data_IF_383993679264
#
_entry.id   IF_383993679264
#
_cell.length_a   1.000
_cell.length_b   1.000
_cell.length_c   1.000
_cell.angle_alpha   90.00
_cell.angle_beta   90.00
_cell.angle_gamma   90.00
#
_symmetry.space_group_name_H-M   'P 1'
#
loop_
_entity.id
_entity.type
_entity.pdbx_description
1 polymer ?
#
# COMPACT_ATOMS: atom_id res chain seq x y z
N UNK A 1 15.09 -41.37 22.70
CA UNK A 1 15.13 -40.09 21.92
C UNK A 1 16.26 -39.82 21.83
N UNK A 2 16.85 -39.95 19.86
CA UNK A 2 17.97 -40.18 19.68
C UNK A 2 18.02 -38.43 19.51
N UNK A 3 18.95 -37.68 20.08
CA UNK A 3 19.16 -36.45 20.36
C UNK A 3 20.33 -36.71 18.85
N UNK A 4 19.81 -34.90 17.71
CA UNK A 4 20.63 -34.73 16.38
C UNK A 4 20.91 -33.32 16.30
N UNK A 5 22.16 -33.05 17.69
CA UNK A 5 22.35 -31.76 17.16
C UNK A 5 23.73 -31.41 16.24
N UNK A 6 23.32 -30.94 15.04
CA UNK A 6 24.99 -31.04 14.33
C UNK A 6 24.64 -31.55 12.85
N UNK A 7 23.57 -32.27 12.57
CA UNK A 7 23.07 -32.44 11.37
C UNK A 7 23.65 -31.95 10.22
N UNK A 8 23.45 -30.65 10.07
CA UNK A 8 23.57 -29.68 8.76
C UNK A 8 22.04 -29.92 7.93
N UNK A 9 20.85 -30.50 8.54
CA UNK A 9 19.56 -30.30 8.20
C UNK A 9 19.07 -28.89 8.36
N UNK A 10 18.38 -28.76 7.19
CA UNK A 10 17.42 -27.41 7.20
C UNK A 10 17.11 -27.12 8.45
N UNK A 11 16.48 -27.55 9.68
CA UNK A 11 15.97 -27.91 11.27
C UNK A 11 17.19 -27.54 11.65
N UNK A 12 18.48 -27.45 11.90
CA UNK A 12 19.76 -27.14 12.45
C UNK A 12 20.02 -25.87 11.95
N UNK A 13 19.55 -25.35 11.22
CA UNK A 13 20.63 -24.20 10.89
C UNK A 13 19.78 -22.92 10.91
N UNK A 14 18.34 -23.06 11.13
CA UNK A 14 17.19 -21.77 11.35
C UNK A 14 17.68 -20.98 10.06
N UNK A 15 17.93 -21.09 8.65
CA UNK A 15 18.51 -20.43 7.56
C UNK A 15 17.08 -19.99 6.79
N UNK A 16 16.32 -19.61 7.82
CA UNK A 16 14.85 -18.82 7.33
C UNK A 16 15.47 -17.31 7.61
N UNK A 17 15.04 -16.25 7.13
CA UNK A 17 14.69 -14.68 7.46
C UNK A 17 14.23 -14.62 8.73
N UNK A 18 14.80 -14.38 10.00
CA UNK A 18 13.94 -14.40 11.17
C UNK A 18 12.88 -13.11 10.73
N UNK A 19 11.74 -13.40 11.25
CA UNK A 19 10.64 -12.23 10.65
C UNK A 19 11.35 -11.01 11.34
N UNK A 20 10.67 -9.78 11.08
CA UNK A 20 10.71 -8.59 11.33
C UNK A 20 9.97 -8.30 12.27
N UNK A 21 10.14 -7.56 13.30
CA UNK A 21 8.99 -7.26 14.23
C UNK A 21 8.81 -5.48 14.38
N UNK A 22 7.81 -4.94 14.17
CA UNK A 22 6.70 -5.03 13.53
C UNK A 22 6.55 -6.52 12.15
N UNK A 23 5.92 -7.48 12.03
CA UNK A 23 6.25 -7.87 10.77
C UNK A 23 5.21 -7.11 9.76
N UNK A 24 3.65 -6.92 10.17
CA UNK A 24 3.03 -6.08 9.83
C UNK A 24 2.67 -4.70 10.50
N UNK A 25 2.72 -3.52 9.08
CA UNK A 25 2.01 -2.35 9.29
C UNK A 25 1.31 -1.96 9.02
N UNK A 26 -0.21 -1.66 9.86
CA UNK A 26 -1.47 -1.13 9.35
C UNK A 26 -1.43 0.36 9.41
N UNK A 27 -1.61 0.50 8.26
CA UNK A 27 -1.69 1.91 7.83
C UNK A 27 -2.66 2.92 8.41
N UNK A 28 -3.70 2.54 8.85
CA UNK A 28 -4.99 3.19 9.17
C UNK A 28 -5.64 3.16 8.16
N UNK A 29 -5.45 3.04 7.16
CA UNK A 29 -6.56 3.58 5.51
C UNK A 29 -6.85 2.66 4.67
N UNK A 30 -6.99 1.33 5.32
CA UNK A 30 -7.41 0.01 4.82
C UNK A 30 -6.19 -0.89 4.06
N UNK A 31 -5.18 -0.33 4.35
CA UNK A 31 -3.71 -0.74 4.09
C UNK A 31 -2.97 -1.65 4.86
N UNK A 32 -2.24 -2.54 4.61
CA UNK A 32 -0.88 -3.34 5.07
C UNK A 32 0.30 -3.46 4.48
N UNK A 33 1.47 -2.92 5.03
CA UNK A 33 2.61 -3.45 4.40
C UNK A 33 3.33 -4.44 5.28
N UNK A 34 4.14 -5.47 4.39
CA UNK A 34 4.30 -6.61 5.12
C UNK A 34 5.95 -6.16 5.08
N UNK A 35 6.69 -6.07 6.03
CA UNK A 35 7.50 -5.68 6.04
C UNK A 35 9.38 -7.02 5.80
N UNK A 36 8.40 -8.36 5.58
CA UNK A 36 9.44 -9.60 5.54
C UNK A 36 9.40 -9.20 3.63
N UNK A 37 8.29 -8.73 2.85
CA UNK A 37 8.80 -8.80 1.25
C UNK A 37 8.43 -7.64 1.14
N UNK A 38 7.99 -6.47 1.44
CA UNK A 38 8.33 -5.09 1.30
C UNK A 38 7.17 -4.75 0.35
N UNK A 39 5.55 -5.93 0.62
CA UNK A 39 5.15 -6.00 -0.33
C UNK A 39 3.73 -4.96 0.64
N UNK A 40 2.55 -4.53 -0.22
CA UNK A 40 1.88 -3.68 0.76
C UNK A 40 0.29 -4.87 0.30
N UNK A 41 -0.70 -4.84 0.95
CA UNK A 41 -1.79 -5.41 0.88
C UNK A 41 -3.08 -5.05 1.14
N UNK A 42 -4.13 -5.25 0.91
CA UNK A 42 -5.53 -4.75 1.33
C UNK A 42 -5.50 -5.20 2.87
N UNK A 43 -6.26 -4.58 3.78
CA UNK A 43 -6.66 -4.95 5.15
C UNK A 43 -7.56 -6.02 4.71
N UNK A 44 -8.76 -5.73 4.01
CA UNK A 44 -10.06 -6.76 4.18
C UNK A 44 -9.18 -7.73 2.69
N UNK A 45 -9.44 -8.80 3.70
CA UNK A 45 -8.80 -9.90 2.84
C UNK A 45 -9.99 -10.65 1.76
N UNK A 46 -11.61 -10.05 2.20
CA UNK A 46 -12.05 -10.66 1.19
C UNK A 46 -12.84 -8.91 0.18
N UNK A 47 -12.22 -8.65 -0.05
CA UNK A 47 -12.47 -7.34 -0.67
C UNK A 47 -14.07 -6.81 -1.94
N UNK A 48 -14.19 -8.53 -2.38
CA UNK A 48 -14.98 -8.28 -3.24
C UNK A 48 -16.44 -8.33 -2.61
N UNK A 49 -16.19 -9.19 -1.19
CA UNK A 49 -17.17 -9.68 -0.39
C UNK A 49 -18.02 -11.00 -0.41
N UNK A 50 -17.74 -11.66 -1.91
CA UNK A 50 -18.01 -12.92 -2.63
C UNK A 50 -17.15 -13.10 -3.00
N UNK A 51 -16.65 -14.76 -3.39
CA UNK A 51 -15.73 -15.03 -4.33
C UNK A 51 -16.04 -15.22 -5.80
N UNK A 52 -14.87 -15.26 -6.47
CA UNK A 52 -15.02 -14.68 -7.97
C UNK A 52 -14.11 -16.13 -8.86
N UNK A 53 -14.48 -16.32 -9.96
CA UNK A 53 -14.05 -16.90 -11.37
C UNK A 53 -12.68 -16.21 -11.22
N UNK A 54 -11.59 -16.29 -11.85
CA UNK A 54 -10.44 -16.44 -12.15
C UNK A 54 -10.34 -14.32 -13.12
N UNK A 55 -11.14 -14.89 -13.85
CA UNK A 55 -11.52 -13.82 -15.04
C UNK A 55 -12.05 -12.58 -14.43
N UNK A 56 -13.43 -13.12 -13.43
CA UNK A 56 -13.79 -11.36 -12.64
C UNK A 56 -13.00 -11.13 -11.44
N UNK A 57 -12.23 -11.74 -11.04
CA UNK A 57 -11.14 -11.48 -10.09
C UNK A 57 -9.74 -9.84 -10.48
N UNK A 58 -9.61 -10.83 -12.07
CA UNK A 58 -8.97 -9.46 -12.58
C UNK A 58 -9.13 -8.36 -13.44
N UNK A 59 -10.87 -8.66 -13.21
CA UNK A 59 -11.31 -7.28 -13.87
C UNK A 59 -11.86 -6.74 -12.58
N UNK A 60 -12.23 -6.90 -11.44
CA UNK A 60 -12.14 -6.49 -10.01
C UNK A 60 -10.59 -6.32 -9.64
N UNK A 61 -10.08 -6.27 -9.83
CA UNK A 61 -8.65 -5.51 -9.65
C UNK A 61 -8.61 -4.45 -10.60
N UNK A 62 -8.79 -4.76 -11.92
CA UNK A 62 -8.66 -3.89 -12.92
C UNK A 62 -9.66 -2.57 -12.21
N UNK A 63 -11.15 -2.87 -11.64
CA UNK A 63 -11.93 -1.83 -10.90
C UNK A 63 -11.01 -0.82 -10.43
N UNK A 64 -10.73 -1.23 -9.25
CA UNK A 64 -9.58 -0.71 -8.26
C UNK A 64 -8.83 0.29 -8.80
N UNK A 65 -8.13 -0.33 -9.87
CA UNK A 65 -6.64 0.68 -10.81
C UNK A 65 -7.48 1.75 -11.25
N UNK A 66 -8.71 1.56 -11.50
CA UNK A 66 -9.64 2.58 -12.41
C UNK A 66 -10.57 3.49 -11.69
N UNK A 67 -10.36 2.95 -10.18
CA UNK A 67 -11.13 3.62 -9.19
C UNK A 67 -12.81 3.43 -9.41
N UNK A 68 -13.22 2.54 -10.09
CA UNK A 68 -14.45 1.75 -10.02
C UNK A 68 -14.67 1.30 -8.46
N UNK A 69 -13.42 0.62 -7.92
CA UNK A 69 -13.73 0.21 -6.23
C UNK A 69 -13.07 1.00 -5.56
N UNK A 70 -13.14 1.37 -4.57
CA UNK A 70 -11.84 2.14 -3.74
C UNK A 70 -10.44 1.17 -3.93
N UNK A 71 -10.24 2.57 -4.08
CA UNK A 71 -8.64 2.23 -4.45
C UNK A 71 -7.21 2.42 -3.34
N UNK A 72 -7.87 3.15 -2.46
CA UNK A 72 -6.46 3.47 -1.48
C UNK A 72 -6.10 4.21 -1.51
N UNK A 73 -6.02 5.07 -2.95
CA UNK A 73 -4.94 5.81 -3.06
C UNK A 73 -4.35 5.61 -4.03
N UNK A 74 -4.04 3.84 -4.37
CA UNK A 74 -3.21 3.28 -5.21
C UNK A 74 -3.88 2.74 -6.38
N UNK A 75 -3.19 2.85 -7.25
CA UNK A 75 -3.69 2.54 -9.10
C UNK A 75 -2.58 0.92 -9.80
N UNK A 76 -1.91 0.81 -8.73
CA UNK A 76 -1.06 -0.13 -9.49
C UNK A 76 -0.98 -1.66 -8.59
N UNK A 77 -2.80 -2.04 -8.20
CA UNK A 77 -3.31 -3.08 -7.27
C UNK A 77 -2.94 -4.11 -8.40
N UNK A 78 -2.39 -5.52 -8.15
CA UNK A 78 -2.79 -6.73 -8.76
C UNK A 78 -3.10 -8.20 -7.60
N UNK A 79 -3.44 -9.02 -8.44
CA UNK A 79 -3.70 -10.54 -7.78
C UNK A 79 -2.35 -11.28 -7.70
N UNK A 80 -1.75 -11.22 -6.51
CA UNK A 80 -0.74 -11.92 -6.06
C UNK A 80 -0.17 -12.97 -6.94
N UNK A 81 0.82 -13.32 -6.71
CA UNK A 81 1.57 -14.38 -7.05
C UNK A 81 1.61 -16.00 -6.14
N UNK A 82 1.53 -16.76 -6.46
CA UNK A 82 2.07 -18.09 -5.12
C UNK A 82 2.78 -17.68 -4.33
N UNK A 83 3.98 -17.20 -4.41
CA UNK A 83 4.92 -16.56 -3.70
C UNK A 83 4.67 -15.76 -2.56
N UNK A 84 3.74 -14.70 -3.57
CA UNK A 84 3.64 -13.76 -2.57
C UNK A 84 2.16 -14.37 -1.81
N UNK A 85 1.31 -14.87 -2.15
CA UNK A 85 0.43 -15.61 -0.64
C UNK A 85 1.07 -16.53 0.16
N UNK A 86 1.83 -17.42 -0.50
CA UNK A 86 2.53 -18.18 0.60
C UNK A 86 3.16 -17.18 1.59
N UNK A 87 3.92 -16.60 1.24
CA UNK A 87 5.07 -15.98 1.90
C UNK A 87 4.02 -14.96 3.45
N UNK A 88 2.74 -15.06 2.98
CA UNK A 88 1.66 -14.66 4.26
C UNK A 88 1.81 -16.11 5.43
N UNK A 89 2.48 -16.94 5.22
CA UNK A 89 1.41 -18.69 5.72
C UNK A 89 2.61 -18.69 6.74
N UNK A 90 2.24 -19.04 8.08
CA UNK A 90 2.77 -18.92 9.13
C UNK A 90 1.82 -20.63 9.61
N UNK A 91 2.87 -21.44 9.51
CA UNK A 91 2.05 -23.19 9.07
C UNK A 91 2.34 -23.61 11.05
N UNK A 92 2.67 -22.47 11.56
CA UNK A 92 2.33 -22.98 13.70
C UNK A 92 1.29 -22.72 13.24
N UNK A 93 0.29 -22.32 12.52
CA UNK A 93 -1.14 -21.56 12.87
C UNK A 93 -1.79 -22.18 12.20
N UNK A 94 -3.64 -22.22 12.67
CA UNK A 94 -4.69 -22.55 11.69
C UNK A 94 -5.62 -21.83 11.52
N UNK A 95 -5.95 -21.93 10.15
CA UNK A 95 -7.56 -21.25 9.97
C UNK A 95 -7.90 -19.53 10.88
N UNK A 96 -6.63 -18.78 10.46
CA UNK A 96 -5.82 -18.65 9.51
C UNK A 96 -4.51 -19.14 9.57
N UNK A 97 -3.82 -19.55 8.79
CA UNK A 97 -2.76 -19.45 9.00
C UNK A 97 -1.92 -18.47 8.67
N UNK A 98 -2.03 -17.37 9.80
CA UNK A 98 -1.10 -16.32 9.49
C UNK A 98 -0.69 -15.83 10.92
N UNK A 99 0.24 -15.03 10.35
CA UNK A 99 0.98 -14.56 12.18
C UNK A 99 0.43 -14.02 13.18
N UNK A 100 0.58 -14.28 14.61
CA UNK A 100 -0.31 -13.70 15.39
C UNK A 100 0.27 -12.43 15.40
N UNK A 101 -0.88 -11.72 15.76
CA UNK A 101 -1.59 -10.55 15.48
C UNK A 101 -1.27 -9.45 14.60
N UNK A 102 -1.64 -10.44 13.43
CA UNK A 102 -2.29 -9.93 12.34
C UNK A 102 -3.25 -8.60 12.17
N UNK A 103 -2.82 -7.41 11.10
CA UNK A 103 -3.96 -6.59 11.48
C UNK A 103 -4.84 -7.11 9.99
N UNK A 104 -5.04 -8.21 9.28
CA UNK A 104 -5.56 -8.40 8.47
C UNK A 104 -6.95 -8.70 8.83
N UNK A 105 -8.27 -8.54 8.15
CA UNK A 105 -9.63 -8.63 8.36
C UNK A 105 -10.36 -9.61 7.78
N UNK A 106 -11.27 -10.22 7.93
CA UNK A 106 -12.37 -10.82 6.59
C UNK A 106 -11.45 -12.23 6.04
N UNK A 107 -11.03 -12.86 6.50
CA UNK A 107 -9.94 -13.59 6.19
C UNK A 107 -10.39 -14.96 6.02
N UNK A 108 -10.61 -15.53 4.83
CA UNK A 108 -11.14 -16.63 4.62
C UNK A 108 -10.57 -17.65 4.90
N UNK A 109 -11.01 -19.07 5.31
CA UNK A 109 -9.77 -20.49 5.76
C UNK A 109 -9.73 -21.20 4.65
N UNK A 110 -10.29 -20.64 3.46
CA UNK A 110 -10.36 -21.12 2.27
C UNK A 110 -9.31 -20.88 1.41
N UNK A 111 -9.54 -20.95 -0.42
CA UNK A 111 -8.57 -20.82 -0.84
C UNK A 111 -8.61 -19.34 -2.12
N UNK A 112 -7.64 -18.64 -2.07
CA UNK A 112 -7.05 -17.49 -2.63
C UNK A 112 -6.72 -17.80 -4.39
N UNK A 113 -7.19 -16.89 -4.79
CA UNK A 113 -6.88 -16.97 -6.26
C UNK A 113 -5.26 -16.27 -6.19
N UNK A 114 -4.24 -16.89 -7.05
CA UNK A 114 -2.96 -16.36 -7.24
C UNK A 114 -2.76 -16.05 -9.00
N UNK A 115 -2.14 -14.76 -9.66
CA UNK A 115 -2.12 -14.17 -10.84
C UNK A 115 -1.11 -15.46 -11.46
N UNK A 116 -0.30 -16.75 -10.97
CA UNK A 116 0.43 -17.56 -11.30
C UNK A 116 -0.23 -18.41 -12.35
N UNK A 117 -0.29 -18.07 -13.52
CA UNK A 117 -0.52 -19.92 -14.14
C UNK A 117 0.44 -21.05 -13.80
N UNK A 118 -0.47 -21.99 -14.26
CA UNK A 118 0.49 -23.25 -14.08
C UNK A 118 1.15 -23.65 -15.32
N UNK A 119 2.57 -23.74 -15.25
CA UNK A 119 3.29 -23.58 -16.11
C UNK A 119 3.13 -25.02 -17.17
N UNK A 120 2.20 -25.80 -16.75
CA UNK A 120 2.34 -27.12 -17.34
C UNK A 120 1.15 -26.72 -18.45
N UNK A 121 -0.11 -26.14 -17.81
CA UNK A 121 -1.37 -25.82 -18.77
C UNK A 121 -1.41 -24.39 -18.17
N UNK A 122 -1.71 -23.24 -19.13
CA UNK A 122 -2.21 -22.09 -19.00
C UNK A 122 -3.66 -22.37 -18.87
N UNK A 123 -4.43 -22.90 -18.99
CA UNK A 123 -6.03 -23.34 -18.79
C UNK A 123 -5.78 -23.23 -17.05
N UNK A 124 -4.78 -23.47 -16.30
CA UNK A 124 -5.07 -23.59 -14.63
C UNK A 124 -4.60 -22.29 -14.00
N UNK A 125 -4.98 -22.40 -12.94
CA UNK A 125 -4.21 -21.13 -11.97
C UNK A 125 -3.73 -21.61 -10.54
N UNK A 126 -2.57 -21.06 -9.70
CA UNK A 126 -2.16 -21.32 -8.89
C UNK A 126 -3.47 -21.04 -7.53
N UNK A 127 -3.93 -21.84 -6.65
CA UNK A 127 -4.44 -20.93 -5.58
C UNK A 127 -3.88 -21.58 -4.25
N UNK A 128 -4.31 -20.33 -3.25
CA UNK A 128 -3.39 -20.68 -1.82
C UNK A 128 -4.91 -20.81 -0.98
N UNK A 129 -4.67 -22.25 0.05
CA UNK A 129 -5.44 -21.86 1.02
C UNK A 129 -4.92 -21.59 2.44
N UNK A 130 -5.84 -20.07 2.77
CA UNK A 130 -5.44 -19.72 4.02
C UNK A 130 -6.00 -20.33 5.64
N UNK A 131 -6.64 -21.69 5.05
CA UNK A 131 -6.86 -22.46 6.46
C UNK A 131 -5.64 -23.47 6.75
N UNK A 132 -5.28 -23.85 5.96
CA UNK A 132 -3.94 -24.89 5.62
C UNK A 132 -2.96 -24.38 5.45
N UNK A 133 -2.52 -23.35 4.68
CA UNK A 133 -1.28 -22.94 4.16
C UNK A 133 -0.91 -23.84 2.72
N UNK A 134 -2.11 -24.92 2.30
CA UNK A 134 -1.91 -26.01 1.28
C UNK A 134 -2.03 -24.81 -0.13
N UNK A 135 -1.39 -25.39 -1.28
CA UNK A 135 -1.08 -24.23 -2.17
C UNK A 135 -1.42 -26.17 -3.41
N UNK A 136 -2.61 -25.07 -4.12
CA UNK A 136 -3.08 -26.41 -5.11
C UNK A 136 -3.18 -25.53 -6.76
N UNK A 137 -3.36 -26.33 -7.71
CA UNK A 137 -3.35 -25.63 -8.92
C UNK A 137 -5.25 -26.19 -9.37
N UNK A 138 -5.99 -25.79 -9.92
CA UNK A 138 -7.49 -25.77 -10.62
C UNK A 138 -7.62 -25.21 -11.85
N UNK A 139 -8.91 -25.08 -12.31
CA UNK A 139 -9.07 -24.58 -13.95
C UNK A 139 -9.39 -23.43 -13.32
N UNK A 140 -9.25 -22.45 -14.85
CA UNK A 140 -9.68 -21.23 -14.58
C UNK A 140 -10.98 -21.01 -15.52
N UNK A 141 -11.42 -21.73 -15.09
CA UNK A 141 -13.37 -22.47 -15.30
C UNK A 141 -14.52 -21.62 -14.74
N UNK A 142 -14.91 -21.24 -15.58
CA UNK A 142 -16.23 -20.15 -15.08
C UNK A 142 -16.67 -20.72 -14.11
N UNK A 143 -16.81 -22.10 -13.75
CA UNK A 143 -17.58 -22.55 -12.62
C UNK A 143 -16.81 -22.42 -11.30
N UNK A 144 -15.44 -22.22 -10.87
CA UNK A 144 -14.52 -22.08 -9.78
C UNK A 144 -14.48 -21.22 -9.33
N UNK A 145 -15.00 -21.02 -8.07
CA UNK A 145 -14.89 -19.54 -7.23
C UNK A 145 -13.93 -19.46 -6.56
N UNK A 146 -13.04 -18.43 -5.74
CA UNK A 146 -12.33 -18.51 -4.84
C UNK A 146 -11.87 -17.00 -4.42
N UNK A 147 -11.68 -16.98 -3.44
CA UNK A 147 -11.14 -15.26 -3.01
C UNK A 147 -10.20 -14.49 -3.67
N UNK A 148 -10.19 -13.28 -3.57
CA UNK A 148 -9.54 -11.85 -3.90
C UNK A 148 -8.75 -11.25 -3.24
N UNK A 149 -7.60 -11.28 -2.91
CA UNK A 149 -7.02 -10.65 -2.06
C UNK A 149 -5.78 -9.81 -2.67
N UNK A 150 -6.06 -8.49 -3.16
CA UNK A 150 -5.02 -7.45 -3.81
C UNK A 150 -3.74 -7.33 -3.19
N UNK A 151 -2.73 -7.18 -3.82
CA UNK A 151 -1.66 -6.94 -3.49
C UNK A 151 -0.91 -5.78 -4.83
N UNK A 152 -0.32 -4.71 -4.16
CA UNK A 152 0.87 -4.36 -4.94
C UNK A 152 2.22 -4.41 -4.50
N UNK A 153 2.79 -3.77 -5.11
CA UNK A 153 4.68 -3.63 -4.76
C UNK A 153 4.31 -2.79 -3.52
N UNK A 154 5.25 -3.38 -2.84
CA UNK A 154 5.10 -2.29 -1.81
C UNK A 154 6.29 -1.45 -1.70
N UNK A 155 6.47 -0.22 -1.06
CA UNK A 155 7.51 0.50 -1.87
C UNK A 155 8.73 -0.03 -0.78
N UNK A 156 10.00 -0.45 -1.73
CA UNK A 156 11.57 -1.28 -0.80
C UNK A 156 11.84 0.18 -0.22
N UNK A 157 11.87 0.47 0.86
CA UNK A 157 12.34 1.56 1.64
C UNK A 157 11.70 1.71 3.05
N UNK A 158 12.23 2.69 4.28
CA UNK A 158 11.68 3.21 4.95
C UNK A 158 10.69 3.86 4.37
N UNK A 159 9.51 4.34 4.51
CA UNK A 159 8.60 4.92 4.17
C UNK A 159 8.58 6.43 4.63
N UNK A 160 8.76 7.30 4.11
CA UNK A 160 8.56 8.51 4.53
C UNK A 160 7.26 9.72 4.67
N UNK A 161 7.16 10.89 4.91
CA UNK A 161 6.11 11.75 5.31
C UNK A 161 6.53 12.90 4.16
N UNK A 162 5.45 13.56 3.45
CA UNK A 162 6.18 14.71 3.04
C UNK A 162 5.23 15.90 4.13
N UNK A 163 5.41 16.67 4.89
CA UNK A 163 4.70 17.23 5.80
C UNK A 163 4.75 19.40 5.32
N UNK A 164 3.96 19.86 5.68
CA UNK A 164 3.51 21.08 5.29
C UNK A 164 2.63 21.79 6.10
N UNK A 165 1.82 23.43 5.34
CA UNK A 165 1.61 24.55 5.92
C UNK A 165 1.12 25.33 5.33
N UNK A 166 -0.45 25.13 4.53
CA UNK A 166 -0.73 26.57 3.88
C UNK A 166 -0.68 27.91 4.86
N UNK A 167 -0.24 28.93 4.54
CA UNK A 167 -1.31 30.23 5.48
C UNK A 167 -1.36 31.15 4.69
N UNK A 168 -2.33 31.83 4.98
CA UNK A 168 -2.46 33.37 4.38
C UNK A 168 -2.52 34.11 5.40
N UNK A 169 -2.02 35.31 5.13
CA UNK A 169 -1.42 36.36 6.17
C UNK A 169 -0.73 35.97 7.25
N UNK A 170 0.07 34.78 7.39
CA UNK A 170 0.53 33.91 8.49
C UNK A 170 -0.84 33.55 9.14
N UNK A 171 -2.44 33.12 8.79
CA UNK A 171 -3.16 32.23 9.37
C UNK A 171 -2.94 30.91 8.80
N UNK A 172 -3.37 30.30 9.73
CA UNK A 172 -3.69 28.30 8.71
C UNK A 172 -4.97 28.61 7.93
N UNK A 173 -4.44 28.07 6.65
CA UNK A 173 -5.88 28.09 5.51
C UNK A 173 -6.22 26.70 5.40
N UNK A 174 -7.35 26.77 6.54
CA UNK A 174 -7.41 25.17 6.02
C UNK A 174 -8.56 24.53 4.55
N UNK A 175 -9.32 23.97 4.02
CA UNK A 175 -9.74 23.58 2.72
C UNK A 175 -8.67 23.48 1.61
N UNK A 176 -8.12 23.55 1.86
CA UNK A 176 -6.74 23.40 0.45
C UNK A 176 -7.04 22.28 0.07
N UNK A 177 -7.24 22.01 -1.53
CA UNK A 177 -6.43 20.88 -1.92
C UNK A 177 -5.41 20.31 -2.40
N UNK A 178 -4.36 19.79 -1.74
CA UNK A 178 -2.93 19.87 -1.98
C UNK A 178 -2.79 18.47 -3.00
N UNK A 179 -2.12 18.77 -4.17
CA UNK A 179 -2.03 17.31 -5.22
C UNK A 179 -0.80 17.38 -5.11
N UNK A 180 -0.21 15.86 -4.89
CA UNK A 180 1.09 15.17 -5.27
C UNK A 180 0.73 14.50 -6.45
N UNK A 181 2.40 14.82 -7.20
CA UNK A 181 2.70 13.84 -8.83
C UNK A 181 4.08 13.37 -8.26
N UNK A 182 4.37 12.72 -9.43
CA UNK A 182 5.88 12.03 -9.32
C UNK A 182 6.06 10.96 -9.20
N UNK A 183 6.58 10.46 -8.46
CA UNK A 183 6.88 8.85 -8.05
C UNK A 183 5.94 8.34 -7.76
N UNK A 184 4.34 9.44 -7.07
CA UNK A 184 3.46 8.59 -6.39
C UNK A 184 2.64 9.30 -7.13
N UNK A 185 1.38 9.24 -6.89
CA UNK A 185 0.08 10.53 -7.56
C UNK A 185 -0.73 10.44 -6.36
N UNK A 186 -1.22 11.59 -4.95
CA UNK A 186 -2.15 11.54 -4.48
C UNK A 186 -2.91 12.78 -4.09
N UNK A 187 -4.27 12.96 -3.23
CA UNK A 187 -4.54 14.02 -2.80
C UNK A 187 -4.47 14.70 -1.52
N UNK A 188 -5.02 15.83 -0.51
CA UNK A 188 -5.28 15.92 0.48
C UNK A 188 -5.49 16.87 0.66
N UNK A 189 -6.61 17.38 1.76
CA UNK A 189 -7.03 18.80 2.23
C UNK A 189 -6.30 19.37 3.29
N UNK A 190 -6.02 20.52 3.34
CA UNK A 190 -5.60 21.21 4.31
C UNK A 190 -6.40 21.15 5.86
N UNK A 191 -5.78 20.87 7.05
CA UNK A 191 -6.87 20.88 8.36
C UNK A 191 -6.87 22.35 8.98
N UNK A 192 -8.39 22.60 9.24
CA UNK A 192 -8.28 24.07 10.01
C UNK A 192 -7.53 24.88 9.99
N UNK A 193 -6.03 23.98 10.56
CA UNK A 193 -4.66 25.56 11.58
C UNK A 193 -3.86 25.70 9.72
N UNK A 194 -4.38 24.61 8.80
CA UNK A 194 -3.71 24.99 7.48
C UNK A 194 -2.66 23.97 7.30
N UNK A 195 -2.58 22.83 7.95
CA UNK A 195 -0.98 21.93 7.94
C UNK A 195 -1.99 20.51 7.00
N UNK A 196 -1.24 19.75 6.28
CA UNK A 196 -1.63 18.66 5.60
C UNK A 196 -0.13 17.37 5.62
N UNK A 197 -0.29 16.69 5.59
CA UNK A 197 0.40 15.42 5.34
C UNK A 197 -0.06 14.24 4.12
N UNK A 198 1.61 14.11 2.99
CA UNK A 198 1.36 12.80 2.43
C UNK A 198 2.10 11.86 3.22
N UNK A 199 1.13 10.74 3.44
CA UNK A 199 2.35 9.77 3.90
C UNK A 199 2.30 8.63 3.32
N UNK A 200 3.68 7.58 3.37
CA UNK A 200 3.64 5.86 2.81
C UNK A 200 4.64 6.46 2.01
N UNK A 201 5.53 7.36 1.73
CA UNK A 201 6.05 7.55 0.68
C UNK A 201 7.41 7.35 0.62
N UNK A 202 7.56 6.43 -0.85
CA UNK A 202 9.17 6.22 -1.04
C UNK A 202 9.58 7.17 -0.92
N UNK A 203 11.45 7.09 -1.09
CA UNK A 203 12.37 7.74 -1.91
C UNK A 203 12.04 7.78 -2.95
N UNK A 204 12.30 9.05 -3.28
CA UNK A 204 12.11 9.66 -5.08
C UNK A 204 12.02 11.19 -5.16
N UNK A 205 11.68 11.57 -5.92
CA UNK A 205 11.22 12.90 -6.61
C UNK A 205 9.77 12.94 -7.20
N UNK A 206 8.98 14.25 -6.18
CA UNK A 206 7.46 14.52 -6.37
C UNK A 206 7.41 16.00 -6.09
N UNK A 207 5.95 16.21 -6.89
CA UNK A 207 5.86 17.97 -6.77
C UNK A 207 4.82 18.08 -6.31
N UNK A 208 4.42 18.76 -5.09
CA UNK A 208 3.25 19.41 -4.38
C UNK A 208 2.84 20.57 -4.93
N UNK A 209 1.22 20.40 -5.05
CA UNK A 209 0.83 21.68 -5.46
C UNK A 209 -0.61 22.11 -5.03
N UNK A 210 -0.76 22.85 -4.59
CA UNK A 210 -1.43 23.80 -3.79
C UNK A 210 -3.13 24.17 -4.96
N UNK A 211 -3.87 23.98 -4.67
CA UNK A 211 -5.21 24.78 -5.65
C UNK A 211 -6.45 24.81 -4.20
N UNK A 212 -7.03 25.98 -4.46
CA UNK A 212 -8.29 26.27 -3.90
C UNK A 212 -8.79 27.69 -4.83
N UNK A 213 -10.51 27.57 -5.24
CA UNK A 213 -10.79 28.27 -5.98
C UNK A 213 -11.06 30.00 -5.09
N UNK A 214 -10.68 31.18 -6.10
CA UNK A 214 -10.30 32.39 -5.44
C UNK A 214 -8.77 32.92 -4.89
N UNK A 215 -7.92 31.53 -4.55
CA UNK A 215 -6.72 31.95 -4.11
C UNK A 215 -6.03 31.52 -5.36
N UNK A 216 -4.07 32.46 -5.34
CA UNK A 216 -2.97 32.04 -5.52
C UNK A 216 -2.33 31.00 -4.45
N UNK A 217 -1.37 30.66 -5.02
CA UNK A 217 -0.27 30.04 -4.16
C UNK A 217 0.98 30.45 -4.81
N UNK A 218 1.66 30.80 -3.96
CA UNK A 218 3.15 31.55 -3.63
C UNK A 218 3.98 30.17 -2.93
N UNK A 219 5.05 29.22 -3.36
CA UNK A 219 5.02 29.16 -4.82
C UNK A 219 3.87 27.96 -5.51
N UNK A 220 3.59 27.82 -6.77
CA UNK A 220 2.76 27.56 -7.49
C UNK A 220 3.01 26.01 -6.60
N UNK A 221 4.03 25.29 -6.86
CA UNK A 221 4.28 24.00 -6.85
C UNK A 221 5.86 23.95 -6.04
N UNK A 222 6.40 22.87 -5.14
CA UNK A 222 7.61 22.61 -4.61
C UNK A 222 7.98 21.19 -4.93
N UNK A 223 8.72 20.99 -5.93
CA UNK A 223 9.59 19.70 -6.04
C UNK A 223 10.21 19.43 -4.67
N UNK A 224 9.74 18.00 -3.90
CA UNK A 224 10.74 17.28 -2.94
C UNK A 224 11.10 16.11 -3.26
N UNK A 225 12.67 15.81 -2.77
CA UNK A 225 12.96 14.73 -2.81
C UNK A 225 13.03 13.76 -1.45
N UNK A 226 12.81 12.98 -1.47
CA UNK A 226 12.57 11.92 -0.20
C UNK A 226 13.62 10.91 -0.55
N UNK A 227 14.82 10.97 0.14
CA UNK A 227 15.73 10.27 0.73
C UNK A 227 16.23 9.49 1.82
N UNK A 228 15.58 8.94 2.61
CA UNK A 228 15.85 8.12 3.85
C UNK A 228 15.08 8.86 5.04
N UNK A 229 14.68 9.77 4.57
CA UNK A 229 13.73 10.83 5.46
C UNK A 229 12.74 11.68 4.81
N UNK A 230 12.02 11.84 6.28
CA UNK A 230 10.55 12.43 6.53
C UNK A 230 11.08 13.87 5.90
N UNK A 231 10.50 14.56 4.65
CA UNK A 231 10.42 16.03 4.65
C UNK A 231 9.16 17.24 5.33
N UNK A 232 9.72 17.82 6.28
CA UNK A 232 9.22 19.17 6.45
C UNK A 232 9.44 20.06 6.05
N UNK A 233 8.26 21.48 6.37
CA UNK A 233 8.46 22.92 5.88
C UNK A 233 8.26 23.05 4.09
N UNK A 234 7.40 21.95 3.67
CA UNK A 234 6.77 22.25 1.97
C UNK A 234 5.35 23.10 2.20
N UNK A 235 6.07 24.44 2.69
CA UNK A 235 5.04 25.59 2.75
C UNK A 235 4.98 26.48 1.95
N UNK A 236 3.30 26.52 1.63
CA UNK A 236 2.45 27.40 0.79
C UNK A 236 2.05 28.18 1.12
N UNK A 237 1.99 30.00 0.66
CA UNK A 237 1.37 31.02 1.16
C UNK A 237 0.21 31.21 0.17
N UNK A 238 -0.99 31.47 0.18
CA UNK A 238 -2.26 31.31 -0.37
C UNK A 238 -2.33 33.26 -0.46
N UNK A 239 -2.58 33.64 -1.56
CA UNK A 239 -3.00 35.28 -1.70
C UNK A 239 -4.38 35.62 -2.37
N UNK A 240 -5.44 35.69 -2.22
CA UNK A 240 -6.57 35.95 -2.61
C UNK A 240 -6.17 37.01 -4.03
N UNK A 241 -7.23 36.70 -5.37
CA UNK A 241 -6.89 36.89 -6.39
C UNK A 241 -6.67 38.72 -7.06
N UNK A 242 -6.78 39.75 -5.66
CA UNK A 242 -6.71 41.08 -5.85
C UNK A 242 -5.15 41.06 -5.46
N UNK A 243 -4.25 40.03 -4.43
CA UNK A 243 -2.64 40.94 -4.34
C UNK A 243 -1.64 39.72 -4.77
N UNK A 244 -1.16 40.27 -5.90
CA UNK A 244 0.02 39.86 -6.96
C UNK A 244 1.50 39.98 -6.35
N UNK A 245 1.76 40.79 -5.04
CA UNK A 245 2.97 41.24 -4.63
C UNK A 245 3.58 39.98 -4.08
N UNK A 246 4.47 38.82 -3.84
CA UNK A 246 5.20 38.37 -3.33
C UNK A 246 5.67 39.40 -2.32
N UNK A 247 5.87 39.16 -0.84
CA UNK A 247 6.51 39.68 0.31
C UNK A 247 8.25 39.81 0.03
N UNK A 248 8.60 40.87 -0.64
CA UNK A 248 10.09 40.98 -0.46
C UNK A 248 10.94 40.99 0.58
N UNK A 249 11.17 39.65 0.91
CA UNK A 249 12.01 40.21 2.32
C UNK A 249 13.12 40.86 2.44
N UNK A 250 13.02 42.04 3.11
CA UNK A 250 14.30 42.38 2.63
C UNK A 250 15.25 42.47 4.30
N UNK A 251 16.64 41.26 3.72
CA UNK A 251 17.49 41.26 4.65
C UNK A 251 18.40 42.49 5.16
N UNK A 252 17.99 43.17 6.25
CA UNK A 252 19.40 44.32 6.91
C UNK A 252 20.34 43.23 7.75
#
# INVERSE_FOLDING_TARGET
MISCPGTGQDGDIQAGVPWPSPRFIDHGNDTVTDNLTGLMWTKDANLPGTSKTWQEALDYVKGINTGTYSNFGYTDWRLPNRKELQSLIDRNRYNPTLPSGHPFTNVQGVYYWSSTSYAISSYNAWIVSMGYGYVDDVSKSYDDFYYVWPVRSGQVGPVHSIIGQVTGNSIGLGGVTMTLSGGASATTITAPDGTYSFADMADGSYTVTPSKRNYNFGPPGIDVTIAGANVRGVDFQAYTGTDTTPPTGSII
#
